data_IF_238707760376
#
_entry.id   IF_238707760376
#
_cell.length_a   1.000
_cell.length_b   1.000
_cell.length_c   1.000
_cell.angle_alpha   90.00
_cell.angle_beta   90.00
_cell.angle_gamma   90.00
#
_symmetry.space_group_name_H-M   'P 1'
#
loop_
_entity.id
_entity.type
_entity.pdbx_description
1 polymer ?
#
# COMPACT_ATOMS: atom_id res chain seq x y z
N UNK A 1 0.44 19.81 -8.26
CA UNK A 1 0.20 19.21 -7.07
C UNK A 1 -1.31 18.30 -7.15
N UNK A 2 -2.54 18.52 -7.81
CA UNK A 2 -3.87 17.58 -8.59
C UNK A 2 -3.80 16.88 -9.22
N UNK A 3 -2.72 16.43 -9.90
CA UNK A 3 -2.73 15.19 -10.47
C UNK A 3 -2.44 14.27 -10.18
N UNK A 4 -1.39 14.17 -9.04
CA UNK A 4 -1.02 12.75 -8.32
C UNK A 4 -1.82 12.56 -7.30
N UNK A 5 -2.48 13.33 -6.81
CA UNK A 5 -3.48 13.22 -5.58
C UNK A 5 -4.60 12.32 -6.59
N UNK A 6 -5.16 13.02 -7.68
CA UNK A 6 -6.10 12.44 -8.45
C UNK A 6 -6.36 10.68 -8.85
N UNK A 7 -4.95 10.66 -8.96
CA UNK A 7 -4.21 9.15 -9.62
C UNK A 7 -4.87 8.19 -8.03
N UNK A 8 -4.25 8.96 -7.40
CA UNK A 8 -4.11 8.27 -6.18
C UNK A 8 -5.77 8.27 -5.54
N UNK A 9 -6.52 8.95 -5.86
CA UNK A 9 -7.89 8.88 -5.75
C UNK A 9 -8.70 8.28 -7.08
N UNK A 10 -8.83 7.83 -8.06
CA UNK A 10 -8.85 7.32 -8.92
C UNK A 10 -8.81 6.18 -8.37
N UNK A 11 -7.50 5.57 -8.09
CA UNK A 11 -6.99 4.18 -7.74
C UNK A 11 -8.16 3.79 -6.33
N UNK A 12 -8.15 4.73 -5.33
CA UNK A 12 -9.42 4.85 -4.06
C UNK A 12 -10.56 4.68 -4.33
N UNK A 13 -10.69 5.54 -5.78
CA UNK A 13 -12.29 5.13 -6.22
C UNK A 13 -12.48 3.46 -7.21
N UNK A 14 -11.63 3.10 -7.71
CA UNK A 14 -11.71 1.70 -8.23
C UNK A 14 -11.48 0.28 -7.09
N UNK A 15 -10.43 1.07 -5.95
CA UNK A 15 -10.54 -0.14 -4.97
C UNK A 15 -11.98 -0.12 -4.17
N UNK A 16 -13.09 0.73 -3.88
CA UNK A 16 -14.08 1.30 -3.51
C UNK A 16 -15.42 0.32 -4.14
N UNK A 17 -15.57 0.85 -5.81
CA UNK A 17 -16.01 -0.15 -6.72
C UNK A 17 -15.66 -1.47 -7.01
N UNK A 18 -14.25 -1.98 -6.47
CA UNK A 18 -14.24 -4.17 -5.95
C UNK A 18 -15.00 -4.04 -4.68
N UNK A 19 -15.15 -2.96 -4.22
CA UNK A 19 -15.74 -3.37 -2.21
C UNK A 19 -17.26 -3.63 -2.43
N UNK A 20 -18.00 -2.54 -3.26
CA UNK A 20 -19.21 -2.63 -3.47
C UNK A 20 -19.86 -3.87 -3.76
N UNK A 21 -19.33 -5.06 -3.96
CA UNK A 21 -19.71 -6.18 -4.30
C UNK A 21 -19.35 -7.05 -3.28
N UNK A 22 -19.21 -6.96 -2.04
CA UNK A 22 -19.10 -7.57 -0.77
C UNK A 22 -19.96 -6.93 -0.05
N UNK A 23 -20.54 -8.37 1.46
CA UNK A 23 -21.44 -8.12 2.52
C UNK A 23 -21.01 -6.44 2.46
N UNK A 24 -22.11 -5.78 3.88
CA UNK A 24 -21.85 -4.48 4.10
C UNK A 24 -20.81 -4.15 5.06
N UNK A 25 -20.82 -5.56 5.64
CA UNK A 25 -19.68 -5.58 7.29
C UNK A 25 -18.41 -5.90 6.98
N UNK A 26 -18.13 -6.34 5.68
CA UNK A 26 -17.21 -6.29 5.35
C UNK A 26 -16.43 -4.80 4.55
N UNK A 27 -17.55 -4.92 4.12
CA UNK A 27 -16.81 -2.96 3.05
C UNK A 27 -16.92 -1.64 4.12
N UNK A 28 -17.48 -1.77 5.47
CA UNK A 28 -17.35 -1.37 6.92
C UNK A 28 -15.94 -1.33 6.91
N UNK A 29 -15.75 -2.73 7.02
CA UNK A 29 -14.13 -2.64 7.56
C UNK A 29 -12.75 -1.77 6.38
N UNK A 30 -12.70 -2.49 5.36
CA UNK A 30 -12.04 -1.87 4.50
C UNK A 30 -12.20 -0.08 4.29
N UNK A 31 -13.70 0.11 4.31
CA UNK A 31 -13.84 2.06 5.04
C UNK A 31 -13.32 2.30 5.57
N UNK A 32 -13.01 1.54 6.99
CA UNK A 32 -12.33 2.04 7.78
C UNK A 32 -10.93 1.91 7.99
N UNK A 33 -10.42 1.20 7.32
CA UNK A 33 -8.81 0.64 6.94
C UNK A 33 -8.63 1.89 6.01
N UNK A 34 -9.44 2.15 5.28
CA UNK A 34 -8.67 3.19 4.16
C UNK A 34 -9.05 4.71 4.73
N UNK A 35 -9.74 4.83 5.76
CA UNK A 35 -10.10 6.08 6.05
C UNK A 35 -8.80 6.19 7.36
N UNK A 36 -8.22 5.33 7.66
CA UNK A 36 -6.66 5.13 8.46
C UNK A 36 -5.27 5.39 7.57
N UNK A 37 -5.73 4.93 6.66
CA UNK A 37 -5.04 4.92 5.22
C UNK A 37 -4.57 6.58 4.73
N UNK A 38 -5.65 7.44 4.97
CA UNK A 38 -5.41 8.57 4.50
C UNK A 38 -4.44 9.05 4.98
N UNK A 39 -4.37 9.14 6.47
CA UNK A 39 -3.37 9.86 7.50
C UNK A 39 -2.29 8.87 8.09
N UNK A 40 -1.19 8.30 7.21
CA UNK A 40 0.15 7.15 7.74
C UNK A 40 0.93 8.32 8.13
N UNK A 41 1.10 8.06 9.55
CA UNK A 41 1.99 8.76 10.20
C UNK A 41 3.40 8.00 10.71
N UNK A 42 3.86 6.96 10.39
CA UNK A 42 4.72 6.15 10.00
C UNK A 42 4.92 4.78 9.86
N UNK A 43 6.06 4.33 9.13
CA UNK A 43 6.54 3.33 8.72
C UNK A 43 6.17 2.37 9.49
N UNK A 44 5.54 2.01 10.77
CA UNK A 44 5.18 0.78 11.67
C UNK A 44 3.83 1.14 11.87
N UNK A 45 2.73 2.02 11.52
CA UNK A 45 1.91 2.11 11.47
C UNK A 45 0.92 1.95 9.77
N UNK A 46 2.20 1.81 9.23
CA UNK A 46 1.99 1.47 8.06
C UNK A 46 1.97 0.21 7.86
N UNK A 47 2.92 -0.96 8.17
CA UNK A 47 3.12 -2.20 8.61
C UNK A 47 1.65 -2.89 9.13
N UNK A 48 1.15 -2.13 10.43
CA UNK A 48 0.08 -2.96 11.06
C UNK A 48 -1.04 -2.33 9.88
N UNK A 49 -1.34 -1.65 9.35
CA UNK A 49 -2.23 -1.86 8.45
C UNK A 49 -2.22 -2.56 7.31
N UNK A 50 -1.13 -2.95 6.65
CA UNK A 50 -0.77 -3.66 5.45
C UNK A 50 -0.53 -6.01 6.34
N UNK A 51 -1.08 -5.83 7.77
CA UNK A 51 -0.91 -7.34 8.17
C UNK A 51 -2.22 -6.84 8.47
N UNK A 52 -2.96 -6.16 8.91
CA UNK A 52 -4.95 -6.43 9.00
C UNK A 52 -5.63 -6.32 7.85
N UNK A 53 -5.14 -6.10 6.80
CA UNK A 53 -5.51 -6.33 5.64
C UNK A 53 -5.41 -7.66 4.84
N UNK A 54 -3.71 -8.28 5.16
CA UNK A 54 -3.33 -9.51 5.04
C UNK A 54 -3.81 -10.69 5.77
N UNK A 55 -4.06 -10.77 7.03
CA UNK A 55 -4.24 -11.16 7.60
C UNK A 55 -5.89 -11.89 7.23
N UNK A 56 -6.53 -10.79 7.22
CA UNK A 56 -8.41 -11.05 6.72
C UNK A 56 -8.34 -11.95 6.06
N UNK A 57 -9.77 -12.87 5.65
CA UNK A 57 -10.12 -13.35 4.90
C UNK A 57 -9.37 -12.83 2.91
N UNK A 58 -8.86 -13.54 1.97
CA UNK A 58 -8.10 -13.48 1.21
C UNK A 58 -8.98 -12.87 0.34
N UNK A 59 -9.29 -11.72 -0.64
CA UNK A 59 -10.06 -11.46 -2.02
C UNK A 59 -9.55 -10.52 -2.58
N UNK A 60 -9.00 -10.33 -4.07
CA UNK A 60 -8.29 -10.29 -5.18
C UNK A 60 -8.53 -8.87 -4.96
N UNK A 61 -9.84 -8.09 -4.63
CA UNK A 61 -9.91 -6.42 -4.35
C UNK A 61 -8.82 -6.20 -3.20
N UNK A 62 -8.41 -6.92 -2.04
CA UNK A 62 -7.39 -6.70 -1.39
C UNK A 62 -6.20 -6.68 -1.98
N UNK A 63 -5.72 -7.07 -2.91
CA UNK A 63 -4.29 -6.82 -3.81
C UNK A 63 -4.03 -5.44 -4.20
N UNK A 64 -5.29 -5.15 -4.76
CA UNK A 64 -5.70 -3.74 -5.34
C UNK A 64 -4.92 -2.63 -4.63
N UNK A 65 -5.87 -2.99 -2.91
CA UNK A 65 -6.39 -1.88 -1.58
C UNK A 65 -4.30 -1.78 -1.65
N UNK A 66 -3.91 -3.06 -0.82
CA UNK A 66 -2.95 -3.19 -0.25
C UNK A 66 -1.64 -2.10 -1.29
N UNK A 67 -1.49 -2.70 -2.83
CA UNK A 67 -0.83 -2.01 -3.44
C UNK A 67 -1.05 -0.35 -3.82
N UNK A 68 -2.27 0.04 -3.43
CA UNK A 68 -2.91 1.76 -3.93
C UNK A 68 -2.22 2.03 -2.97
N UNK A 69 -2.72 1.56 -1.06
CA UNK A 69 -1.99 2.28 0.00
C UNK A 69 -0.65 2.40 0.20
N UNK A 70 -0.01 1.60 -0.69
CA UNK A 70 1.73 1.66 -0.17
C UNK A 70 1.72 2.72 -0.84
N UNK A 71 1.63 2.87 -2.23
CA UNK A 71 1.22 3.58 -3.27
C UNK A 71 1.36 5.33 -2.93
N UNK A 72 0.26 5.55 -2.74
CA UNK A 72 0.04 6.68 -1.39
C UNK A 72 0.99 6.99 -0.44
N UNK A 73 0.99 6.05 0.62
CA UNK A 73 1.95 5.85 1.36
C UNK A 73 3.53 6.43 1.47
N UNK A 74 3.91 6.11 -0.09
CA UNK A 74 5.55 6.75 -0.61
C UNK A 74 5.46 8.04 -0.58
N UNK A 75 4.58 8.44 -0.71
CA UNK A 75 4.01 10.05 -0.88
C UNK A 75 4.60 10.85 0.39
N UNK A 76 3.29 10.19 0.68
CA UNK A 76 3.18 11.09 2.18
C UNK A 76 4.63 10.86 3.24
N UNK A 77 4.86 9.85 3.49
CA UNK A 77 5.92 9.17 4.65
C UNK A 77 7.08 9.79 3.83
N UNK A 78 7.73 9.86 2.37
CA UNK A 78 8.89 10.09 2.63
C UNK A 78 8.99 11.52 2.97
N UNK A 79 8.10 12.67 2.11
CA UNK A 79 8.14 13.56 2.75
C UNK A 79 8.14 13.92 4.25
N UNK A 80 7.37 13.25 5.32
CA UNK A 80 7.52 13.61 6.15
C UNK A 80 8.45 13.23 7.26
N UNK A 81 8.58 11.61 6.51
CA UNK A 81 10.11 11.43 7.41
C UNK A 81 11.52 12.27 6.62
N UNK A 82 11.62 12.72 5.59
CA UNK A 82 13.07 13.21 5.24
C UNK A 82 13.19 14.84 5.08
N UNK A 83 11.74 15.26 4.90
CA UNK A 83 11.61 16.85 3.94
C UNK A 83 11.76 16.52 2.62
N UNK A 84 12.10 15.57 2.19
CA UNK A 84 12.05 15.79 0.49
C UNK A 84 11.07 14.95 -0.24
N UNK A 85 10.16 15.94 -0.67
CA UNK A 85 9.32 15.45 -1.98
C UNK A 85 9.02 14.54 -2.84
N UNK A 86 8.15 13.58 -3.01
CA UNK A 86 8.55 12.49 -3.96
C UNK A 86 9.28 12.62 -5.69
N UNK A 87 8.07 14.12 -5.72
CA UNK A 87 8.97 14.86 -6.86
C UNK A 87 10.28 14.74 -6.62
N UNK A 88 10.89 15.72 -5.82
CA UNK A 88 11.64 16.22 -5.61
C UNK A 88 13.24 14.70 -5.41
N UNK A 89 12.87 13.58 -5.03
CA UNK A 89 13.55 11.94 -5.23
C UNK A 89 13.38 12.07 -6.13
N UNK A 90 12.23 11.65 -7.02
CA UNK A 90 12.14 11.28 -8.57
C UNK A 90 13.54 11.85 -9.47
N UNK A 91 13.80 13.40 -9.15
CA UNK A 91 14.83 14.16 -9.61
C UNK A 91 16.41 13.76 -9.16
N UNK A 92 16.69 12.78 -7.99
CA UNK A 92 17.64 12.03 -7.32
C UNK A 92 18.20 11.47 -8.31
N UNK A 93 19.77 11.54 -9.35
CA UNK A 93 20.96 11.06 -9.86
C UNK A 93 20.89 9.47 -8.54
N UNK A 94 21.28 9.01 -9.84
CA UNK A 94 21.64 7.41 -8.83
C UNK A 94 23.01 8.10 -7.65
N UNK A 95 24.25 8.69 -8.13
CA UNK A 95 24.88 9.01 -7.34
C UNK A 95 24.50 9.62 -5.99
N UNK A 96 23.57 10.54 -6.26
CA UNK A 96 22.97 11.72 -4.96
C UNK A 96 22.30 10.80 -3.82
N UNK A 97 21.75 9.38 -4.39
CA UNK A 97 20.29 9.05 -3.56
C UNK A 97 21.66 7.85 -3.17
N UNK A 98 22.90 7.45 -3.27
CA UNK A 98 23.83 6.84 -2.49
C UNK A 98 25.05 7.38 -1.63
N UNK A 99 25.21 8.98 -2.15
CA UNK A 99 26.57 9.27 -1.38
C UNK A 99 26.23 10.67 -0.54
N UNK A 100 24.49 10.84 -0.70
CA UNK A 100 24.26 11.72 -0.16
C UNK A 100 23.74 11.50 1.77
N UNK A 101 23.69 11.79 2.87
CA UNK A 101 22.84 11.10 3.70
C UNK A 101 21.56 11.44 3.41
N UNK A 102 20.98 12.48 2.70
CA UNK A 102 19.31 12.92 2.76
C UNK A 102 19.10 11.90 1.64
N UNK A 103 19.57 11.45 0.19
CA UNK A 103 19.80 10.72 -0.72
C UNK A 103 19.39 9.06 -0.28
N UNK A 104 20.14 8.37 0.96
CA UNK A 104 20.34 7.59 1.22
C UNK A 104 19.23 7.12 2.56
N UNK A 105 18.59 8.59 3.25
CA UNK A 105 17.64 8.69 3.99
C UNK A 105 16.16 7.99 3.26
N UNK A 106 15.87 8.89 1.81
CA UNK A 106 15.17 8.87 1.16
C UNK A 106 14.98 7.65 0.80
N UNK A 107 16.11 6.57 -0.22
CA UNK A 107 15.94 5.30 -0.54
C UNK A 107 15.86 4.26 0.55
N UNK A 108 16.40 4.65 1.66
CA UNK A 108 15.43 3.76 2.84
C UNK A 108 14.45 3.80 2.95
N UNK A 109 13.67 4.54 3.09
CA UNK A 109 12.28 5.25 3.48
C UNK A 109 11.35 4.14 1.94
N UNK A 110 11.58 4.45 0.78
CA UNK A 110 10.76 4.03 -0.33
C UNK A 110 11.13 2.61 -0.97
N UNK A 111 12.88 1.95 0.19
CA UNK A 111 12.34 0.71 -0.04
C UNK A 111 11.93 -0.55 1.18
N UNK A 112 12.03 0.58 2.28
CA UNK A 112 11.35 0.13 3.51
C UNK A 112 9.34 -0.37 2.79
N UNK A 113 9.31 0.99 2.15
CA UNK A 113 7.21 0.59 1.52
C UNK A 113 7.28 -0.76 0.65
N UNK A 114 8.67 -0.50 -0.65
CA UNK A 114 8.42 -1.24 -1.08
C UNK A 114 8.55 -2.61 -0.77
N UNK A 115 9.30 -3.08 -0.09
CA UNK A 115 10.03 -4.61 0.83
C UNK A 115 8.14 -5.19 1.33
N UNK A 116 7.87 -3.96 2.48
CA UNK A 116 6.36 -4.36 2.99
C UNK A 116 5.32 -4.92 1.98
N UNK A 117 5.03 -3.80 0.52
CA UNK A 117 4.34 -3.90 -0.50
C UNK A 117 4.39 -5.50 -0.78
N UNK A 118 5.63 -5.97 -1.79
CA UNK A 118 5.95 -6.95 -2.06
C UNK A 118 5.40 -8.28 -1.05
N UNK A 119 5.79 -8.21 0.48
CA UNK A 119 5.48 -9.11 1.52
C UNK A 119 3.98 -9.27 1.54
N UNK A 120 3.27 -7.83 1.40
CA UNK A 120 2.11 -8.17 1.61
C UNK A 120 1.35 -8.87 0.29
N UNK A 121 2.07 -8.38 -0.38
CA UNK A 121 1.18 -8.97 -1.57
C UNK A 121 1.32 -10.60 -2.12
N UNK A 122 2.34 -11.18 -1.68
CA UNK A 122 2.78 -12.09 -1.66
C UNK A 122 2.02 -13.24 -0.71
N UNK A 123 2.04 -12.67 0.48
CA UNK A 123 1.14 -13.85 1.45
C UNK A 123 -0.32 -13.44 1.12
N UNK A 124 -0.91 -12.67 0.99
CA UNK A 124 -1.68 -12.43 -0.17
C UNK A 124 -2.52 -13.64 -1.29
N UNK A 125 -1.50 -13.48 -2.04
CA UNK A 125 -1.13 -14.21 -3.19
C UNK A 125 -1.28 -15.88 -2.83
N UNK A 126 -0.55 -15.78 -1.94
CA UNK A 126 -0.36 -17.24 -1.48
C UNK A 126 -1.73 -17.81 -0.76
N UNK A 127 -1.93 -17.39 0.26
CA UNK A 127 -3.40 -17.44 0.85
C UNK A 127 -4.92 -17.68 -0.23
N UNK A 128 -4.88 -16.66 -1.52
CA UNK A 128 -5.75 -17.00 -2.54
C UNK A 128 -5.40 -17.98 -3.41
N UNK A 129 -4.52 -18.63 -3.57
CA UNK A 129 -3.93 -20.02 -4.76
C UNK A 129 -4.13 -20.89 -3.00
N UNK A 130 -3.90 -20.84 -1.82
CA UNK A 130 -4.36 -21.85 -1.42
C UNK A 130 -5.77 -22.29 -1.50
N UNK A 131 -6.61 -21.44 -1.07
CA UNK A 131 -8.30 -21.21 -1.00
C UNK A 131 -8.56 -21.81 -2.41
N UNK A 132 -8.16 -20.97 -3.42
CA UNK A 132 -8.33 -21.91 -5.03
C UNK A 132 -8.08 -22.92 -5.11
N UNK A 133 -6.96 -23.77 -4.57
CA UNK A 133 -6.37 -25.12 -4.30
C UNK A 133 -7.48 -25.88 -3.72
N UNK A 134 -7.98 -25.70 -2.42
CA UNK A 134 -9.49 -26.19 -1.33
C UNK A 134 -10.60 -25.71 -2.16
N UNK A 135 -10.94 -25.14 -3.03
CA UNK A 135 -12.17 -25.03 -3.36
C UNK A 135 -11.88 -26.08 -4.55
N UNK A 136 -11.11 -26.72 -5.46
CA UNK A 136 -11.03 -27.52 -6.38
C UNK A 136 -11.03 -28.80 -5.72
N UNK A 137 -10.28 -29.09 -4.76
CA UNK A 137 -10.26 -30.62 -3.90
C UNK A 137 -11.54 -30.69 -3.09
N UNK A 138 -12.48 -29.57 -3.07
CA UNK A 138 -13.46 -29.85 -2.27
C UNK A 138 -14.61 -30.71 -3.00
N UNK A 139 -14.75 -31.70 -2.37
CA UNK A 139 -15.53 -33.18 -2.57
C UNK A 139 -16.58 -33.03 -1.46
#
# INVERSE_FOLDING_TARGET
MSEILSLTFEGYQLVTKWNADMNEEKQRKILRVLALARNITSLNFLAHILLILAVENPFPGRLATIYWICEGAKIQLLEKLTGVSYKDYQNFGYLRCMFTHQGRACRRVISQIYNMKIVALEFLYLKLKTQAIDGENGV
#
